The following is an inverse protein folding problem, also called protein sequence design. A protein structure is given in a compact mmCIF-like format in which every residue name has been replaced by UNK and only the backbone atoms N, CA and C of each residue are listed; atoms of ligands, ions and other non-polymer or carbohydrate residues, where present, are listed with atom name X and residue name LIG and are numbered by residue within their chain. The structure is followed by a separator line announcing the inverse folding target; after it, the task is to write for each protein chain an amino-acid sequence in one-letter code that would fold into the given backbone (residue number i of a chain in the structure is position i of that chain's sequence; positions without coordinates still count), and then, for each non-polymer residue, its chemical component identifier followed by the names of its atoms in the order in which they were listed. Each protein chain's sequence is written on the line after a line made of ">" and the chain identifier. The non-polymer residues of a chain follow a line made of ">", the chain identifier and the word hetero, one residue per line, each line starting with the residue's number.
data_IF_639604051707
#
_entry.id   IF_639604051707
#
_cell.length_a   1.000
_cell.length_b   1.000
_cell.length_c   1.000
_cell.angle_alpha   90.00
_cell.angle_beta   90.00
_cell.angle_gamma   90.00
#
_symmetry.space_group_name_H-M   'P 1'
#
loop_
_entity.id
_entity.type
_entity.pdbx_description
1 polymer ?
#
# COMPACT_ATOMS: atom_id res chain seq x y z
N UNK A 1 -0.53 -27.40 -2.06
CA UNK A 1 -0.07 -25.64 -2.38
C UNK A 1 -0.91 -25.64 -3.80
N UNK A 2 -1.91 -25.39 -4.13
CA UNK A 2 -2.93 -24.83 -5.33
C UNK A 2 -1.98 -23.77 -5.97
N UNK A 3 -1.58 -23.23 -6.73
CA UNK A 3 -1.39 -21.94 -7.75
C UNK A 3 -2.18 -21.15 -8.57
N UNK A 4 -2.17 -20.28 -8.58
CA UNK A 4 -2.98 -19.41 -9.84
C UNK A 4 -2.13 -18.59 -10.61
N UNK A 5 -2.23 -18.65 -12.10
CA UNK A 5 -1.64 -17.64 -13.00
C UNK A 5 -2.21 -16.67 -13.07
N UNK A 6 -1.58 -15.27 -12.56
CA UNK A 6 -2.38 -14.23 -12.55
C UNK A 6 -1.26 -13.26 -13.57
N UNK A 7 -1.71 -12.10 -14.39
CA UNK A 7 -1.93 -11.74 -15.08
C UNK A 7 -1.10 -10.48 -14.58
N UNK A 8 -0.13 -9.56 -14.57
CA UNK A 8 -0.09 -8.69 -13.70
C UNK A 8 0.41 -7.50 -14.95
N UNK A 9 -0.36 -6.12 -14.58
CA UNK A 9 -0.05 -5.09 -15.40
C UNK A 9 1.65 -4.72 -15.14
N UNK A 10 1.91 -3.46 -16.42
CA UNK A 10 3.16 -3.21 -15.92
C UNK A 10 3.51 -2.32 -14.97
N UNK A 11 4.85 -2.27 -14.08
CA UNK A 11 5.22 -1.94 -12.68
C UNK A 11 5.13 -3.43 -11.72
N UNK A 12 6.02 -2.78 -10.53
CA UNK A 12 5.79 -4.23 -9.72
C UNK A 12 5.25 -4.24 -8.62
N UNK A 13 4.46 -5.52 -8.13
CA UNK A 13 3.45 -5.76 -7.64
C UNK A 13 4.09 -6.68 -6.24
N UNK A 14 3.50 -6.28 -5.06
CA UNK A 14 3.81 -7.18 -3.91
C UNK A 14 2.47 -7.80 -3.67
N UNK A 15 2.68 -9.32 -3.39
CA UNK A 15 2.11 -10.40 -2.57
C UNK A 15 1.92 -9.34 -1.39
N UNK A 16 0.02 -9.65 -1.11
CA UNK A 16 -0.05 -8.40 0.53
C UNK A 16 -0.07 -9.87 1.43
N UNK A 17 -0.17 -10.52 1.50
CA UNK A 17 0.23 -11.70 2.55
C UNK A 17 1.79 -12.45 2.88
N UNK A 18 2.86 -11.98 1.74
CA UNK A 18 4.37 -12.22 1.80
C UNK A 18 5.19 -11.23 1.98
N UNK A 19 4.63 -10.29 1.42
CA UNK A 19 5.41 -8.82 0.48
C UNK A 19 6.36 -9.36 0.12
N UNK A 20 6.21 -10.69 -0.71
CA UNK A 20 7.07 -10.91 -2.04
C UNK A 20 6.50 -10.04 -3.36
N UNK A 21 7.97 -9.42 -3.72
CA UNK A 21 7.95 -8.64 -4.83
C UNK A 21 7.82 -9.46 -6.45
N UNK A 22 7.32 -9.28 -7.23
CA UNK A 22 6.74 -9.32 -8.72
C UNK A 22 6.97 -8.26 -9.69
N UNK A 23 7.87 -8.44 -10.85
CA UNK A 23 7.55 -7.27 -11.90
C UNK A 23 6.64 -8.13 -12.78
N UNK A 24 5.34 -6.73 -13.25
CA UNK A 24 4.67 -6.79 -14.67
C UNK A 24 5.92 -5.97 -15.81
N UNK A 25 5.45 -5.98 -16.85
CA UNK A 25 3.97 -6.92 -17.27
C UNK A 25 4.26 -8.36 -17.28
N UNK A 26 3.34 -9.13 -17.56
CA UNK A 26 3.76 -10.54 -17.57
C UNK A 26 2.78 -11.35 -16.84
N UNK A 27 3.17 -12.90 -16.76
CA UNK A 27 2.24 -14.10 -16.05
C UNK A 27 3.14 -14.73 -14.98
N UNK A 28 2.40 -14.29 -13.73
CA UNK A 28 3.34 -14.74 -12.64
C UNK A 28 2.81 -16.28 -12.04
N UNK A 29 3.36 -17.08 -11.27
CA UNK A 29 2.63 -18.11 -10.63
C UNK A 29 2.65 -17.41 -9.31
N UNK A 30 1.45 -17.47 -8.49
CA UNK A 30 1.45 -17.03 -7.08
C UNK A 30 0.54 -18.00 -6.18
N UNK A 31 1.37 -18.50 -5.02
CA UNK A 31 0.30 -19.31 -3.80
C UNK A 31 -1.60 -18.71 -3.75
N UNK A 32 -2.31 -20.11 -4.02
CA UNK A 32 -3.65 -19.96 -3.92
C UNK A 32 -4.03 -21.12 -2.83
N UNK A 33 -3.68 -20.99 -1.66
CA UNK A 33 -4.37 -22.11 -1.23
C UNK A 33 -6.18 -21.95 -0.53
N UNK A 34 -6.76 -22.95 -0.48
CA UNK A 34 -8.31 -22.81 0.43
C UNK A 34 -8.53 -21.64 1.12
N UNK A 35 -7.44 -21.69 2.03
CA UNK A 35 -7.50 -20.69 2.86
C UNK A 35 -7.46 -19.43 2.61
N UNK A 36 -7.39 -19.06 1.08
CA UNK A 36 -6.43 -17.01 1.12
C UNK A 36 -6.98 -16.96 -0.08
N UNK A 37 -7.59 -16.00 -1.43
CA UNK A 37 -7.43 -15.53 -1.85
C UNK A 37 -6.01 -14.96 -2.24
N UNK A 38 -5.16 -15.21 -3.90
CA UNK A 38 -4.09 -14.07 -3.36
C UNK A 38 -4.61 -12.53 -3.74
N UNK A 39 -4.30 -11.83 -3.28
CA UNK A 39 -4.12 -10.37 -3.06
C UNK A 39 -2.95 -9.27 -3.51
N UNK A 40 -2.58 -8.87 -4.52
CA UNK A 40 -1.25 -7.95 -4.83
C UNK A 40 -2.03 -6.74 -4.89
N UNK A 41 -0.80 -5.87 -4.34
CA UNK A 41 -0.91 -4.59 -4.51
C UNK A 41 0.42 -3.82 -5.10
N UNK A 42 -0.28 -2.49 -5.72
CA UNK A 42 1.11 -2.23 -6.68
C UNK A 42 1.75 -1.40 -5.98
N UNK A 43 3.12 -1.09 -6.39
CA UNK A 43 4.31 -0.60 -5.25
C UNK A 43 3.77 1.27 -5.53
N UNK A 44 4.00 1.38 -4.56
CA UNK A 44 3.54 2.93 -4.02
C UNK A 44 2.18 3.15 -3.93
N UNK A 45 1.31 1.73 -3.52
CA UNK A 45 0.07 1.87 -3.30
C UNK A 45 0.37 2.11 -1.53
N UNK A 46 -1.01 3.56 -1.23
CA UNK A 46 -0.99 3.75 0.40
C UNK A 46 -2.43 3.25 0.49
N UNK A 47 -2.50 2.21 1.64
CA UNK A 47 -3.67 1.86 1.59
C UNK A 47 -3.93 2.45 3.16
N UNK A 48 -5.42 2.85 3.07
CA UNK A 48 -5.74 2.82 4.84
C UNK A 48 -6.93 1.69 5.14
N UNK A 49 -6.16 0.91 6.21
CA UNK A 49 -6.51 -0.71 7.13
C UNK A 49 -6.75 -0.15 8.29
N UNK A 50 -7.03 -0.98 8.99
CA UNK A 50 -7.65 -0.59 10.48
C UNK A 50 -6.77 -2.23 11.21
N UNK A 51 -5.83 -0.85 11.74
CA UNK A 51 -4.89 -1.77 13.14
C UNK A 51 -5.35 -2.91 14.27
N UNK A 52 -4.80 -3.31 14.63
CA UNK A 52 -4.30 -4.48 15.96
C UNK A 52 -5.54 -3.68 16.75
N UNK A 53 -4.90 -2.39 17.59
CA UNK A 53 -6.53 -1.39 18.00
C UNK A 53 -6.88 -1.21 17.65
N UNK A 54 -8.11 -1.35 15.99
CA UNK A 54 -8.96 -0.54 15.46
C UNK A 54 -8.66 0.62 15.23
N UNK A 55 -7.68 1.09 15.13
CA UNK A 55 -7.09 2.69 15.06
C UNK A 55 -7.00 2.68 12.95
N UNK A 56 -6.96 4.19 12.65
CA UNK A 56 -6.73 4.16 11.05
C UNK A 56 -5.28 3.89 10.69
N UNK A 57 -4.68 3.24 10.20
CA UNK A 57 -3.20 3.10 9.74
C UNK A 57 -3.17 2.95 8.37
N UNK A 58 -1.56 3.68 7.85
CA UNK A 58 -1.42 3.90 6.18
C UNK A 58 -0.83 2.35 6.54
N UNK A 59 -0.93 1.50 5.30
CA UNK A 59 -0.11 0.52 4.74
C UNK A 59 0.55 0.54 3.28
N UNK A 60 1.82 1.35 3.83
CA UNK A 60 2.32 1.67 2.40
C UNK A 60 3.46 0.63 2.04
N UNK A 61 2.79 0.07 0.20
CA UNK A 61 3.64 -0.39 -0.34
C UNK A 61 5.24 0.56 -0.96
N UNK A 62 6.32 -0.14 -0.98
CA UNK A 62 7.08 0.63 -1.06
C UNK A 62 7.47 0.53 -2.59
N UNK A 63 7.79 1.89 -3.20
CA UNK A 63 7.57 2.46 -4.65
C UNK A 63 8.61 1.59 -5.13
N UNK A 64 8.53 1.39 -6.49
CA UNK A 64 10.08 1.08 -7.08
C UNK A 64 10.78 2.30 -7.11
N UNK A 65 12.27 2.14 -6.99
CA UNK A 65 13.05 2.88 -7.01
C UNK A 65 13.16 4.02 -8.08
N UNK A 66 13.35 5.27 -7.53
CA UNK A 66 13.20 6.69 -8.46
C UNK A 66 11.30 6.87 -9.06
N UNK A 67 10.43 5.84 -8.06
CA UNK A 67 8.85 6.46 -8.69
C UNK A 67 8.14 7.07 -7.68
N UNK A 68 7.06 7.50 -7.80
CA UNK A 68 6.63 7.93 -6.43
C UNK A 68 5.36 6.82 -6.56
N UNK A 69 4.21 6.98 -5.67
CA UNK A 69 2.99 6.21 -5.82
C UNK A 69 2.04 7.18 -4.60
N UNK A 70 0.66 6.91 -4.03
CA UNK A 70 0.00 7.43 -2.85
C UNK A 70 -1.00 6.78 -2.80
N UNK A 71 -2.12 7.59 -2.43
CA UNK A 71 -3.67 6.46 -1.48
C UNK A 71 -4.41 8.18 -1.46
N UNK A 72 -5.32 7.70 -1.31
CA UNK A 72 -6.96 8.55 -0.47
C UNK A 72 -6.77 7.97 0.64
N UNK A 73 -7.75 8.48 1.73
CA UNK A 73 -8.22 8.32 2.92
C UNK A 73 -9.72 9.59 2.61
N UNK A 74 -10.92 8.62 2.83
CA UNK A 74 -11.87 9.79 2.92
C UNK A 74 -12.57 9.36 4.61
N UNK A 75 -12.32 10.36 5.48
CA UNK A 75 -12.73 10.28 6.59
C UNK A 75 -14.26 10.49 6.69
N UNK A 76 -14.80 9.32 7.56
CA UNK A 76 -15.82 9.43 8.05
C UNK A 76 -16.54 10.46 8.65
N UNK A 77 -17.28 11.84 8.05
CA UNK A 77 -18.06 12.68 8.50
C UNK A 77 -19.35 12.27 9.36
N UNK A 78 -18.97 11.40 10.32
CA UNK A 78 -20.40 10.77 11.03
C UNK A 78 -22.11 10.89 10.29
N UNK A 79 -22.94 10.38 10.96
CA UNK A 79 -24.11 10.52 10.45
C UNK A 79 -24.34 12.28 9.98
N UNK A 80 -24.28 12.85 9.02
CA UNK A 80 -24.87 13.83 8.59
C UNK A 80 -24.88 14.10 7.55
N UNK A 81 -24.83 15.65 6.79
CA UNK A 81 -24.84 15.88 5.53
C UNK A 81 -23.08 16.55 5.40
N UNK A 82 -22.71 16.33 5.93
CA UNK A 82 -21.14 17.30 6.13
C UNK A 82 -20.57 16.46 5.31
N UNK A 83 -19.56 17.53 4.38
CA UNK A 83 -18.54 17.39 3.09
C UNK A 83 -17.90 16.04 3.77
N UNK A 84 -17.06 14.96 3.35
CA UNK A 84 -16.14 14.05 4.00
C UNK A 84 -14.91 15.00 3.61
N UNK A 85 -13.87 14.45 4.84
CA UNK A 85 -12.77 15.16 4.73
C UNK A 85 -11.73 14.28 3.62
N UNK A 86 -11.24 14.53 2.58
CA UNK A 86 -10.62 13.94 1.82
C UNK A 86 -8.87 14.02 1.66
N UNK A 87 -8.16 13.15 2.44
CA UNK A 87 -6.80 13.34 2.51
C UNK A 87 -5.89 12.53 1.60
N UNK A 88 -5.21 13.08 0.70
CA UNK A 88 -4.06 12.82 -0.22
C UNK A 88 -2.73 12.51 0.31
N UNK A 89 -2.01 11.21 0.00
CA UNK A 89 -1.04 10.69 0.64
C UNK A 89 -0.11 10.59 -0.78
N UNK A 90 0.84 11.01 -0.44
CA UNK A 90 2.21 10.94 -1.86
C UNK A 90 3.62 9.62 -0.66
N UNK A 91 3.68 9.05 -1.21
CA UNK A 91 4.91 7.93 -0.94
C UNK A 91 6.26 7.71 -2.11
N UNK A 92 7.35 8.15 -1.78
CA UNK A 92 8.46 8.05 -2.52
C UNK A 92 9.34 7.58 -1.54
N UNK A 93 10.62 7.17 -2.65
CA UNK A 93 11.80 7.09 -1.89
C UNK A 93 12.70 8.55 -1.63
N UNK A 94 13.44 8.69 -0.16
CA UNK A 94 14.21 9.28 0.04
C UNK A 94 15.46 8.71 0.70
N UNK A 95 16.72 8.41 -0.30
CA UNK A 95 17.83 7.95 0.21
C UNK A 95 17.32 6.22 0.57
N UNK A 96 17.27 6.22 1.38
CA UNK A 96 17.11 4.34 1.75
C UNK A 96 15.85 4.26 2.85
N UNK A 97 15.20 5.52 2.55
CA UNK A 97 13.88 5.10 3.37
C UNK A 97 13.13 5.33 2.95
N UNK A 98 11.62 5.12 2.79
CA UNK A 98 10.43 5.53 2.12
C UNK A 98 10.08 6.42 2.96
N UNK A 99 9.24 7.40 2.53
CA UNK A 99 8.54 8.46 2.97
C UNK A 99 7.14 8.86 2.47
N UNK A 100 6.35 9.37 3.39
CA UNK A 100 4.74 9.29 3.39
C UNK A 100 4.28 10.87 3.54
N UNK A 101 3.85 11.32 2.60
CA UNK A 101 3.36 13.11 3.28
C UNK A 101 2.01 13.24 3.12
N UNK A 102 1.46 13.60 3.30
CA UNK A 102 0.13 14.48 3.28
C UNK A 102 0.06 15.63 1.96
N UNK A 103 -0.84 16.03 1.07
CA UNK A 103 -0.57 16.37 -0.08
C UNK A 103 -1.44 17.40 0.77
N UNK A 104 -0.73 18.64 0.15
CA UNK A 104 -1.71 20.10 0.73
C UNK A 104 -1.74 20.47 2.32
N UNK A 105 -1.49 19.21 3.09
CA UNK A 105 -1.83 19.86 4.79
C UNK A 105 -0.59 20.34 5.09
N UNK A 106 -0.68 21.53 6.52
CA UNK A 106 0.32 21.77 7.09
C UNK A 106 0.53 20.56 7.83
N UNK A 107 1.95 19.79 8.37
CA UNK A 107 1.57 18.84 9.35
C UNK A 107 2.13 16.97 8.85
N UNK A 108 2.70 16.46 9.75
CA UNK A 108 3.22 15.60 9.82
C UNK A 108 1.80 14.23 9.67
N UNK A 109 2.07 13.01 9.33
CA UNK A 109 0.89 12.19 9.05
C UNK A 109 0.67 11.60 10.65
N UNK A 110 -0.93 12.11 10.66
CA UNK A 110 -1.67 12.14 11.82
C UNK A 110 -2.20 10.32 12.06
N UNK A 111 -1.70 9.45 11.80
CA UNK A 111 -1.87 8.21 11.62
C UNK A 111 -0.70 7.35 11.33
N UNK A 112 -0.73 5.92 12.20
CA UNK A 112 0.58 4.97 12.42
C UNK A 112 0.78 4.54 10.43
N UNK A 113 2.05 4.61 10.24
CA UNK A 113 2.44 4.37 9.15
C UNK A 113 2.99 3.26 9.04
N UNK A 114 2.95 2.30 8.63
CA UNK A 114 3.16 0.58 8.17
C UNK A 114 3.93 0.20 6.73
N UNK A 115 5.29 0.69 6.65
CA UNK A 115 5.85 0.53 5.12
C UNK A 115 6.36 -0.54 4.79
N UNK A 116 5.66 -1.53 3.58
CA UNK A 116 5.59 -3.08 3.32
C UNK A 116 6.55 -2.99 2.25
N UNK A 117 7.51 -4.11 1.86
CA UNK A 117 8.27 -4.06 0.71
C UNK A 117 9.49 -3.57 0.60
N UNK A 118 10.01 -2.93 2.10
CA UNK A 118 11.32 -2.57 1.65
C UNK A 118 12.28 -3.76 1.87
N UNK A 119 13.35 -4.37 1.49
CA UNK A 119 13.91 -5.47 2.21
C UNK A 119 14.48 -5.17 3.10
N UNK A 120 14.28 -6.06 4.34
CA UNK A 120 14.82 -6.48 5.64
C UNK A 120 16.70 -5.98 5.55
N UNK A 121 17.01 -4.55 5.98
CA UNK A 121 18.23 -4.26 6.06
C UNK A 121 18.60 -5.50 6.74
N UNK A 122 19.28 -6.50 6.11
CA UNK A 122 20.98 -7.57 6.68
C UNK A 122 21.84 -6.60 7.27
#
# INVERSE_FOLDING_TARGET
>A
VRRRAVRLPRGRWYDTATGRAYEGPGQVLVDAPLSGVPVLARAGAVIPVRGADGEPELEVWAPAPGRTGGGLVVRDAGDGWAEAEVERYVTRWEGDRVVVERDGGEGEVDCRVRVRGVADAL
#
